data_IF_591538933505
#
_entry.id   IF_591538933505
#
_cell.length_a   1.000
_cell.length_b   1.000
_cell.length_c   1.000
_cell.angle_alpha   90.00
_cell.angle_beta   90.00
_cell.angle_gamma   90.00
#
_symmetry.space_group_name_H-M   'P 1'
#
loop_
_entity.id
_entity.type
_entity.pdbx_description
1 polymer ?
#
# COMPACT_ATOMS: atom_id res chain seq x y z
N UNK A 1 -1.92 -7.57 21.75
CA UNK A 1 -1.43 -8.00 20.88
C UNK A 1 -0.16 -7.11 20.49
N UNK A 2 0.81 -8.71 19.71
CA UNK A 2 1.86 -8.17 19.33
C UNK A 2 1.71 -7.16 18.36
N UNK A 3 2.23 -5.76 18.32
CA UNK A 3 2.51 -4.64 16.89
C UNK A 3 3.64 -4.77 16.56
N UNK A 4 3.86 -5.46 15.56
CA UNK A 4 5.18 -5.30 14.83
C UNK A 4 5.27 -3.43 13.83
N UNK A 5 6.15 -2.74 14.54
CA UNK A 5 6.24 -1.35 13.47
C UNK A 5 7.37 -1.83 12.34
N UNK A 6 7.00 -0.79 11.24
CA UNK A 6 8.15 -0.90 10.27
C UNK A 6 8.62 0.64 10.16
N UNK A 7 9.31 0.95 9.70
CA UNK A 7 10.18 2.00 9.03
C UNK A 7 9.65 2.81 7.69
N UNK A 8 9.23 3.87 7.52
CA UNK A 8 9.03 4.11 6.63
C UNK A 8 10.58 4.47 5.45
N UNK A 9 11.74 4.69 5.92
CA UNK A 9 12.49 5.17 5.31
C UNK A 9 13.44 3.91 4.35
N UNK A 10 13.20 2.56 4.96
CA UNK A 10 13.52 1.88 3.97
C UNK A 10 12.30 1.55 2.46
N UNK A 11 11.07 2.09 3.12
CA UNK A 11 10.02 2.42 1.97
C UNK A 11 10.45 3.29 0.95
N UNK A 12 10.37 4.27 1.05
CA UNK A 12 10.59 5.46 0.92
C UNK A 12 11.14 5.49 -1.29
N UNK A 13 12.39 4.53 -1.52
CA UNK A 13 12.24 4.38 -2.90
C UNK A 13 11.26 4.11 -3.81
N UNK A 14 10.41 3.22 -3.07
CA UNK A 14 9.09 2.34 -3.82
C UNK A 14 7.68 3.72 -3.44
N UNK A 15 7.88 4.42 -2.48
CA UNK A 15 6.81 5.37 -2.06
C UNK A 15 7.30 6.63 -3.38
N UNK A 16 8.33 6.62 -3.65
CA UNK A 16 8.74 7.64 -4.70
C UNK A 16 8.00 7.45 -6.03
N UNK A 17 8.27 5.85 -5.99
CA UNK A 17 7.86 5.30 -7.27
C UNK A 17 6.56 6.11 -7.87
N UNK A 18 5.62 5.63 -6.81
CA UNK A 18 4.26 5.84 -7.08
C UNK A 18 3.73 6.97 -6.38
N UNK A 19 4.68 8.33 -6.85
CA UNK A 19 4.32 9.67 -6.48
C UNK A 19 2.86 10.00 -7.41
N UNK A 20 3.25 10.15 -8.45
CA UNK A 20 1.91 10.29 -9.08
C UNK A 20 0.80 9.72 -9.90
N UNK A 21 0.44 8.72 -8.91
CA UNK A 21 -0.74 8.11 -8.65
C UNK A 21 -1.45 8.14 -7.15
N UNK A 22 -0.73 8.32 -6.51
CA UNK A 22 -1.35 8.88 -4.73
C UNK A 22 -0.55 9.36 -4.00
N UNK A 23 -0.83 10.02 -3.07
CA UNK A 23 -0.39 10.00 -1.74
C UNK A 23 0.50 10.04 -1.31
N UNK A 24 1.54 10.65 -0.59
CA UNK A 24 2.71 9.58 0.13
C UNK A 24 2.33 8.66 1.10
N UNK A 25 1.15 9.02 1.77
CA UNK A 25 0.69 8.15 2.96
C UNK A 25 0.21 6.64 2.33
N UNK A 26 -0.60 6.85 1.07
CA UNK A 26 -1.16 5.98 0.51
C UNK A 26 -0.02 4.81 0.23
N UNK A 27 1.27 5.43 -0.94
CA UNK A 27 1.86 4.68 -1.17
C UNK A 27 3.06 4.23 -0.11
N UNK A 28 2.88 4.51 1.38
CA UNK A 28 3.66 4.01 2.40
C UNK A 28 2.78 2.41 2.60
N UNK A 29 1.45 2.57 2.60
CA UNK A 29 0.36 1.39 2.47
C UNK A 29 0.88 0.51 1.59
N UNK A 30 0.76 0.70 0.15
CA UNK A 30 1.37 -0.05 -0.79
C UNK A 30 2.42 -0.51 -0.51
N UNK A 31 3.66 0.11 -0.17
CA UNK A 31 4.90 0.00 -0.62
C UNK A 31 5.45 -1.07 0.86
N UNK A 32 4.55 -0.77 1.75
CA UNK A 32 4.75 -1.89 3.27
C UNK A 32 4.42 -3.67 2.68
N UNK A 33 2.83 -3.45 2.14
CA UNK A 33 1.97 -4.47 1.36
C UNK A 33 3.00 -4.84 0.63
N UNK A 34 3.55 -4.64 -0.56
CA UNK A 34 4.48 -5.40 -1.56
C UNK A 34 5.56 -5.58 -0.51
N UNK A 35 6.17 -4.36 0.05
CA UNK A 35 8.01 -5.75 0.79
C UNK A 35 7.39 -6.67 1.72
N UNK A 36 6.24 -6.75 2.04
CA UNK A 36 5.98 -8.54 2.81
C UNK A 36 5.26 -9.25 2.28
N UNK A 37 4.70 -9.08 1.01
CA UNK A 37 4.32 -9.88 0.04
C UNK A 37 2.75 -10.16 0.69
N UNK A 38 1.98 -9.01 1.37
CA UNK A 38 0.87 -9.32 1.30
C UNK A 38 -0.29 -8.73 0.89
N UNK A 39 -1.13 -8.71 1.31
CA UNK A 39 -2.98 -8.65 0.82
C UNK A 39 -2.93 -6.80 1.43
N UNK A 40 -3.13 -5.93 0.57
CA UNK A 40 -3.77 -4.26 1.12
C UNK A 40 -4.85 -4.52 1.42
N UNK A 41 -5.65 -4.47 2.93
CA UNK A 41 -7.13 -4.72 2.96
C UNK A 41 -7.01 -3.61 3.10
N UNK A 42 -8.30 -2.94 2.81
CA UNK A 42 -8.74 -1.36 2.62
C UNK A 42 -10.58 -1.02 2.26
N UNK A 43 -10.62 -0.17 2.99
CA UNK A 43 -12.64 0.05 3.31
C UNK A 43 -12.29 1.35 2.14
N UNK A 44 -10.97 1.90 1.59
CA UNK A 44 -10.98 2.55 0.52
C UNK A 44 -10.71 2.85 -0.76
N UNK A 45 -12.13 2.69 -1.57
CA UNK A 45 -12.19 2.64 -3.23
C UNK A 45 -11.05 3.06 -4.31
N UNK A 46 -10.10 4.19 -3.82
CA UNK A 46 -9.22 4.59 -4.52
C UNK A 46 -7.61 3.56 -4.72
N UNK A 47 -7.75 2.51 -3.79
CA UNK A 47 -6.72 1.50 -4.27
C UNK A 47 -7.15 0.23 -5.02
N UNK A 48 -8.21 0.15 -5.61
CA UNK A 48 -9.08 -0.35 -6.02
C UNK A 48 -8.69 0.00 -7.79
N UNK A 49 -7.69 -0.78 -8.20
CA UNK A 49 -7.59 -0.55 -10.00
C UNK A 49 -6.30 0.73 -10.22
N UNK A 50 -5.12 0.83 -8.72
CA UNK A 50 -4.47 1.97 -9.09
C UNK A 50 -3.24 1.50 -9.26
N UNK A 51 -2.70 2.28 -10.23
CA UNK A 51 -2.28 1.95 -11.23
C UNK A 51 -0.66 1.56 -10.91
N UNK A 52 0.13 0.60 -10.95
CA UNK A 52 1.38 -0.04 -11.01
C UNK A 52 1.90 -0.43 -9.36
N UNK A 53 0.87 -0.61 -8.51
CA UNK A 53 1.02 -1.50 -7.57
C UNK A 53 1.28 -2.98 -7.89
N UNK A 54 2.02 -3.61 -7.11
CA UNK A 54 2.57 -4.93 -7.17
C UNK A 54 1.49 -5.55 -6.21
N UNK A 55 0.85 -5.00 -5.31
CA UNK A 55 0.27 -5.99 -4.35
C UNK A 55 -1.18 -6.39 -4.84
N UNK A 56 -1.66 -7.52 -3.57
CA UNK A 56 -3.32 -7.68 -4.33
C UNK A 56 -3.33 -6.77 -3.23
N UNK A 57 -4.89 -6.21 -3.83
CA UNK A 57 -5.90 -5.24 -2.99
C UNK A 57 -7.05 -5.60 -2.57
N UNK A 58 -7.36 -6.48 -1.63
CA UNK A 58 -8.62 -6.12 -0.96
C UNK A 58 -9.43 -5.27 -0.67
N UNK A 59 -10.86 -5.18 -1.06
CA UNK A 59 -11.64 -3.55 -1.19
C UNK A 59 -12.62 -4.50 -0.30
N UNK A 60 -12.72 -4.45 0.98
CA UNK A 60 -13.98 -4.67 1.95
C UNK A 60 -15.14 -4.28 1.75
N UNK A 61 -15.46 -3.41 1.12
CA UNK A 61 -16.59 -2.28 0.36
C UNK A 61 -17.33 -3.31 -0.97
N UNK A 62 -16.25 -4.23 -1.59
CA UNK A 62 -17.12 -4.70 -2.92
C UNK A 62 -17.37 -6.35 -2.71
N UNK A 63 -17.48 -6.38 -1.20
CA UNK A 63 -17.66 -7.99 -1.03
C UNK A 63 -18.97 -8.35 -0.50
#
# INVERSE_FOLDING_TARGET
MPLRRYDHAPLLPRIWELRHNMWPYDASYVALAETLGAELVTVDAKFAGAPHIRCRVNNLRLI
#
